data_IF_033851835363
#
_entry.id   IF_033851835363
#
_cell.length_a   1.000
_cell.length_b   1.000
_cell.length_c   1.000
_cell.angle_alpha   90.00
_cell.angle_beta   90.00
_cell.angle_gamma   90.00
#
_symmetry.space_group_name_H-M   'P 1'
#
loop_
_entity.id
_entity.type
_entity.pdbx_description
1 polymer ?
#
# COMPACT_ATOMS: atom_id res chain seq x y z
N UNK A 1 3.80 14.83 -21.05
CA UNK A 1 2.87 13.56 -20.93
C UNK A 1 2.83 13.52 -19.53
N UNK A 2 2.12 13.36 -18.26
CA UNK A 2 2.64 13.36 -17.09
C UNK A 2 2.23 12.12 -16.70
N UNK A 3 3.53 11.54 -15.76
CA UNK A 3 3.46 10.16 -15.52
C UNK A 3 2.65 9.83 -14.18
N UNK A 4 1.48 9.34 -14.17
CA UNK A 4 0.37 8.80 -13.63
C UNK A 4 1.00 7.37 -13.00
N UNK A 5 0.94 7.16 -11.44
CA UNK A 5 1.41 6.18 -10.52
C UNK A 5 0.20 5.69 -10.53
N UNK A 6 0.03 4.50 -9.68
CA UNK A 6 -1.22 4.10 -8.86
C UNK A 6 -0.63 2.68 -7.93
N UNK A 7 0.10 3.79 -6.82
CA UNK A 7 0.46 2.99 -5.53
C UNK A 7 -0.60 1.97 -5.14
N UNK A 8 -0.55 0.95 -4.35
CA UNK A 8 -1.88 0.10 -3.91
C UNK A 8 -0.85 -0.36 -2.23
N UNK A 9 -1.75 -0.40 -1.46
CA UNK A 9 -1.75 -1.55 -0.60
C UNK A 9 -2.40 -2.88 -0.70
N UNK A 10 -1.25 -3.85 -0.60
CA UNK A 10 -2.40 -5.06 -0.60
C UNK A 10 -2.13 -5.88 0.82
N UNK A 11 -3.74 -5.66 1.51
CA UNK A 11 -3.95 -6.81 2.56
C UNK A 11 -4.48 -7.92 2.15
N UNK A 12 -3.38 -9.03 2.58
CA UNK A 12 -3.20 -10.30 2.01
C UNK A 12 -4.02 -11.36 3.08
N UNK A 13 -4.34 -12.38 2.94
CA UNK A 13 -5.39 -13.61 3.71
C UNK A 13 -6.38 -13.27 4.67
N UNK A 14 -7.04 -11.88 3.96
CA UNK A 14 -8.47 -11.21 5.27
C UNK A 14 -9.73 -11.09 4.12
N UNK A 15 -10.68 -11.65 4.38
CA UNK A 15 -12.14 -11.20 4.28
C UNK A 15 -13.00 -10.83 5.00
N UNK A 16 -12.08 -9.83 5.99
CA UNK A 16 -12.98 -8.99 6.95
C UNK A 16 -12.18 -8.20 6.75
N UNK A 17 -12.34 -6.55 5.95
CA UNK A 17 -12.36 -5.76 5.56
C UNK A 17 -12.32 -4.30 6.94
N UNK A 18 -13.13 -4.71 8.30
CA UNK A 18 -13.71 -3.51 9.04
C UNK A 18 -12.38 -3.09 9.34
N UNK A 19 -11.33 -3.97 9.85
CA UNK A 19 -10.19 -3.57 10.77
C UNK A 19 -9.19 -2.33 9.75
N UNK A 20 -9.17 -3.23 8.51
CA UNK A 20 -8.49 -2.31 7.64
C UNK A 20 -8.74 -0.42 7.33
N UNK A 21 -10.34 -0.68 6.98
CA UNK A 21 -10.87 0.43 7.12
C UNK A 21 -10.73 1.09 8.60
N UNK A 22 -11.04 0.59 9.53
CA UNK A 22 -10.46 1.38 10.85
C UNK A 22 -9.25 1.39 11.19
N UNK A 23 -8.30 1.15 10.49
CA UNK A 23 -6.80 2.00 10.33
C UNK A 23 -6.69 2.76 9.34
N UNK A 24 -7.62 3.08 8.24
CA UNK A 24 -7.36 4.00 7.78
C UNK A 24 -8.04 5.06 8.12
N UNK A 25 -9.26 5.41 8.82
CA UNK A 25 -9.93 5.76 9.11
C UNK A 25 -8.92 6.65 10.50
N UNK A 26 -8.21 5.92 10.95
CA UNK A 26 -7.44 5.75 12.62
C UNK A 26 -6.26 7.05 12.01
N UNK A 27 -5.49 6.34 10.86
CA UNK A 27 -3.94 6.94 10.21
C UNK A 27 -4.77 8.72 9.51
N UNK A 28 -5.80 8.75 9.03
CA UNK A 28 -6.22 10.02 8.38
C UNK A 28 -6.67 11.14 9.81
N UNK A 29 -6.85 10.59 10.99
CA UNK A 29 -7.33 11.28 11.95
C UNK A 29 -6.01 11.84 12.82
N UNK A 30 -5.11 10.91 12.38
CA UNK A 30 -3.65 11.06 13.25
C UNK A 30 -2.58 12.25 12.45
N UNK A 31 -3.21 11.52 10.93
CA UNK A 31 -1.90 12.41 10.09
C UNK A 31 -2.40 13.58 9.06
N UNK A 32 -3.90 14.01 9.14
CA UNK A 32 -4.87 14.74 8.07
C UNK A 32 -4.28 14.59 6.80
N UNK A 33 -3.85 13.00 6.21
CA UNK A 33 -3.84 12.77 4.95
C UNK A 33 -5.30 12.94 3.97
N UNK A 34 -4.67 13.27 2.91
CA UNK A 34 -5.71 13.89 2.15
C UNK A 34 -5.75 13.28 0.45
N UNK A 35 -5.01 12.16 0.52
CA UNK A 35 -4.91 11.11 -0.69
C UNK A 35 -6.20 10.50 -0.94
N UNK A 36 -6.53 10.59 -1.81
CA UNK A 36 -7.76 9.89 -2.87
C UNK A 36 -7.67 8.42 -2.63
N UNK A 37 -8.50 7.33 -2.18
CA UNK A 37 -8.08 6.10 -1.49
C UNK A 37 -9.42 5.51 -2.30
N UNK A 38 -8.88 4.09 -2.85
CA UNK A 38 -10.52 3.40 -3.79
C UNK A 38 -10.14 1.88 -3.43
N UNK A 39 -11.14 1.07 -2.65
CA UNK A 39 -11.09 -0.04 -2.44
C UNK A 39 -11.48 -1.08 -3.35
N UNK A 40 -10.26 -2.08 -3.73
CA UNK A 40 -11.21 -3.48 -4.51
C UNK A 40 -11.23 -4.71 -3.52
N UNK A 41 -12.02 -6.09 -3.42
CA UNK A 41 -11.92 -6.75 -2.86
C UNK A 41 -11.96 -7.90 -3.50
N UNK A 42 -11.19 -8.99 -3.85
CA UNK A 42 -11.23 -10.25 -4.31
C UNK A 42 -11.42 -11.32 -3.17
N UNK A 43 -12.82 -11.87 -3.12
CA UNK A 43 -13.15 -13.12 -2.39
C UNK A 43 -12.18 -14.44 -2.53
N UNK A 44 -11.78 -14.59 -3.71
CA UNK A 44 -11.31 -16.07 -4.63
C UNK A 44 -9.81 -16.01 -3.92
N UNK A 45 -9.12 -14.78 -3.15
CA UNK A 45 -8.11 -14.39 -3.64
C UNK A 45 -7.66 -14.49 -2.03
N UNK A 46 -8.46 -14.08 -1.21
CA UNK A 46 -9.13 -13.25 0.54
C UNK A 46 -8.00 -12.05 0.12
N UNK A 47 -8.12 -11.10 -0.80
CA UNK A 47 -7.38 -10.18 -1.20
C UNK A 47 -8.01 -9.05 -0.70
N UNK A 48 -7.25 -7.93 0.01
CA UNK A 48 -8.19 -6.67 0.02
C UNK A 48 -6.83 -5.72 -0.19
N UNK A 49 -6.92 -4.80 -1.96
CA UNK A 49 -6.85 -3.71 -1.72
C UNK A 49 -6.94 -2.85 -1.38
N UNK A 50 -5.86 -1.86 -1.05
CA UNK A 50 -6.55 -0.19 -1.01
C UNK A 50 -5.64 0.60 -1.78
N UNK A 51 -6.31 1.00 -3.51
CA UNK A 51 -5.40 1.72 -4.17
C UNK A 51 -5.48 3.75 -4.06
N UNK A 52 -4.43 3.93 -4.34
CA UNK A 52 -4.05 5.68 -4.21
C UNK A 52 -3.89 5.78 -5.46
N UNK A 53 -4.83 7.01 -6.38
CA UNK A 53 -4.92 7.47 -7.63
C UNK A 53 -3.99 8.52 -7.41
N UNK A 54 -2.21 8.70 -7.74
CA UNK A 54 -1.33 9.59 -7.69
C UNK A 54 -1.32 10.04 -9.43
N UNK A 55 -1.36 11.38 -9.25
CA UNK A 55 -0.82 12.25 -10.25
C UNK A 55 0.33 12.76 -10.80
N UNK A 56 1.02 12.76 -9.56
CA UNK A 56 2.58 13.07 -9.23
C UNK A 56 2.96 12.03 -8.19
N UNK A 57 4.85 12.25 -7.95
CA UNK A 57 4.61 11.63 -6.34
C UNK A 57 4.50 12.28 -5.33
N UNK A 58 4.01 13.79 -5.12
CA UNK A 58 3.79 14.24 -4.50
C UNK A 58 2.78 13.76 -2.92
N UNK A 59 1.96 12.64 -3.90
CA UNK A 59 0.89 11.80 -2.17
C UNK A 59 1.74 10.55 -2.24
N UNK A 60 3.09 10.33 -2.77
CA UNK A 60 3.46 9.22 -2.37
C UNK A 60 3.79 8.64 -0.71
N UNK A 61 4.54 9.94 -0.14
CA UNK A 61 4.55 9.75 0.80
C UNK A 61 3.36 9.47 1.75
N UNK A 62 2.04 10.13 1.47
CA UNK A 62 0.91 9.88 2.69
C UNK A 62 0.70 7.99 2.29
N UNK A 63 0.98 7.81 0.92
CA UNK A 63 0.49 5.88 0.76
C UNK A 63 1.77 5.33 1.75
N UNK A 64 3.01 5.65 1.51
CA UNK A 64 4.51 5.09 2.41
C UNK A 64 3.95 5.03 3.53
N UNK A 65 3.70 6.43 4.36
CA UNK A 65 2.82 6.22 5.62
C UNK A 65 1.95 5.32 6.08
N UNK A 66 0.60 5.41 5.23
CA UNK A 66 -0.71 4.46 5.27
C UNK A 66 0.30 3.29 5.93
N UNK A 67 1.39 2.67 4.88
CA UNK A 67 1.52 1.35 4.85
C UNK A 67 2.40 0.98 6.34
N UNK A 68 3.32 1.84 6.76
CA UNK A 68 3.97 1.92 7.92
C UNK A 68 2.84 1.61 9.22
N UNK A 69 1.86 2.68 9.45
CA UNK A 69 0.73 2.76 10.10
C UNK A 69 0.44 1.32 10.32
N UNK A 70 -0.28 0.91 9.21
CA UNK A 70 -1.09 -0.83 9.58
C UNK A 70 -0.15 -1.78 9.83
N UNK A 71 1.64 -1.51 9.09
CA UNK A 71 2.32 -2.53 10.04
C UNK A 71 2.42 -2.32 11.44
N UNK A 72 2.66 -1.59 12.00
CA UNK A 72 2.61 -0.74 13.39
C UNK A 72 1.50 -1.18 14.31
N UNK A 73 0.08 -0.64 13.61
CA UNK A 73 -1.10 -1.08 14.21
C UNK A 73 -1.92 -2.28 14.10
N UNK A 74 -1.49 -3.10 13.56
CA UNK A 74 -1.96 -4.37 13.60
C UNK A 74 -0.93 -5.55 13.12
N UNK A 75 -1.44 -7.26 12.85
CA UNK A 75 -0.40 -7.95 12.57
C UNK A 75 -0.83 -8.60 11.10
N UNK A 76 -1.61 -7.39 10.80
CA UNK A 76 -2.24 -7.94 8.71
C UNK A 76 -0.58 -8.48 7.91
N UNK A 77 -0.74 -9.15 6.95
CA UNK A 77 0.47 -9.27 6.02
C UNK A 77 0.00 -8.42 5.01
N UNK A 78 0.64 -7.81 4.80
CA UNK A 78 1.00 -6.18 4.02
C UNK A 78 1.90 -6.10 2.76
N UNK A 79 1.56 -5.66 1.50
CA UNK A 79 2.29 -5.45 0.75
C UNK A 79 2.08 -3.75 0.36
N UNK A 80 3.07 -2.67 0.10
CA UNK A 80 3.00 -1.99 -0.85
C UNK A 80 3.65 -1.87 -2.10
N UNK A 81 2.99 -1.64 -3.08
CA UNK A 81 3.44 -1.97 -4.73
C UNK A 81 2.36 -0.93 -5.14
N UNK A 82 2.89 -1.01 -6.71
CA UNK A 82 1.85 0.31 -7.56
C UNK A 82 2.15 -0.55 -9.03
N UNK A 83 1.07 -0.14 -9.89
CA UNK A 83 0.98 -0.04 -10.89
C UNK A 83 2.32 -0.41 -12.06
N UNK A 84 2.45 -1.14 -13.02
CA UNK A 84 3.84 -1.41 -13.70
C UNK A 84 4.25 0.00 -14.98
N UNK A 85 4.73 0.84 -14.40
CA UNK A 85 5.22 1.80 -14.87
C UNK A 85 6.73 1.71 -15.95
N UNK A 86 6.12 1.90 -17.42
CA UNK A 86 7.55 1.68 -17.90
C UNK A 86 8.84 2.19 -17.84
N UNK A 87 9.72 1.30 -17.59
CA UNK A 87 11.46 1.70 -16.91
C UNK A 87 11.57 3.02 -17.54
N UNK A 88 11.72 3.77 -18.46
CA UNK A 88 11.98 4.80 -19.17
C UNK A 88 11.38 6.03 -18.59
N UNK A 89 10.57 5.96 -17.51
CA UNK A 89 9.82 7.19 -16.89
C UNK A 89 9.87 6.86 -15.35
N UNK A 90 10.04 5.98 -14.31
CA UNK A 90 10.16 5.86 -13.23
C UNK A 90 11.85 5.86 -12.66
N UNK A 91 11.79 6.69 -12.08
CA UNK A 91 13.31 6.82 -11.05
C UNK A 91 13.48 5.77 -10.37
N UNK A 92 13.91 4.93 -10.38
CA UNK A 92 14.79 3.58 -10.15
C UNK A 92 14.67 3.79 -8.12
N UNK A 93 13.87 4.79 -7.74
CA UNK A 93 13.89 5.17 -6.17
C UNK A 93 12.54 4.77 -5.79
N UNK A 94 11.48 4.04 -6.23
CA UNK A 94 10.57 3.69 -5.82
C UNK A 94 11.29 1.75 -5.52
N UNK A 95 11.00 1.51 -4.05
CA UNK A 95 10.91 -0.30 -3.81
C UNK A 95 9.62 -0.54 -3.30
N UNK A 96 9.77 -1.55 -3.39
CA UNK A 96 8.66 -2.62 -3.14
C UNK A 96 8.92 -2.72 -1.54
N UNK A 97 7.58 -2.99 -0.99
CA UNK A 97 7.97 -3.16 0.33
C UNK A 97 6.80 -4.28 0.55
N UNK A 98 7.34 -5.81 2.21
CA UNK A 98 6.66 -6.39 2.55
C UNK A 98 6.52 -6.33 4.19
N UNK A 99 5.57 -6.78 4.25
CA UNK A 99 4.94 -7.38 5.46
C UNK A 99 4.50 -8.37 5.99
N UNK A 100 5.08 -9.54 6.27
CA UNK A 100 4.93 -11.25 6.19
C UNK A 100 3.68 -10.99 7.51
N UNK A 101 3.04 -11.70 8.16
CA UNK A 101 2.33 -11.68 9.45
C UNK A 101 2.97 -12.14 10.17
N UNK A 102 2.93 -11.02 11.32
CA UNK A 102 4.17 -11.66 12.72
C UNK A 102 5.43 -11.03 12.63
N UNK A 103 6.13 -10.58 11.28
CA UNK A 103 6.75 -9.91 11.50
C UNK A 103 6.92 -8.12 11.74
N UNK A 104 7.75 -7.29 12.59
CA UNK A 104 7.95 -6.12 13.32
C UNK A 104 7.76 -4.95 12.55
N UNK A 105 8.40 -5.35 11.06
CA UNK A 105 8.55 -4.23 10.58
C UNK A 105 8.61 -4.89 9.04
N UNK A 106 7.94 -3.11 8.11
CA UNK A 106 8.18 -3.97 6.89
C UNK A 106 10.04 -4.02 6.44
N UNK A 107 10.13 -4.85 5.26
CA UNK A 107 11.19 -5.35 4.33
C UNK A 107 11.17 -5.09 2.99
N UNK A 108 12.67 -5.19 2.47
CA UNK A 108 11.87 -4.56 0.45
C UNK A 108 11.53 -6.20 0.06
N UNK A 109 10.66 -6.33 -0.67
CA UNK A 109 10.22 -6.97 -1.42
C UNK A 109 11.29 -7.81 -2.32
N UNK A 110 11.33 -8.74 -2.39
CA UNK A 110 12.33 -9.41 -3.63
C UNK A 110 11.85 -10.10 -4.35
N UNK A 111 10.92 -9.31 -5.33
CA UNK A 111 10.33 -9.74 -6.44
C UNK A 111 11.10 -10.30 -7.69
N UNK A 112 12.56 -11.14 -7.56
CA UNK A 112 13.16 -11.12 -8.35
C UNK A 112 14.00 -12.39 -7.94
N UNK A 113 14.12 -12.98 -6.83
CA UNK A 113 14.89 -13.92 -6.46
C UNK A 113 13.51 -15.03 -6.18
N UNK A 114 13.43 -15.55 -7.38
CA UNK A 114 12.42 -16.59 -7.64
C UNK A 114 13.48 -18.00 -7.67
#
# INVERSE_FOLDING_TARGET
MMMKIHPYVEVLETTDTKLTEKLIEEWRKETGATVPLWFEFFDDEDLFLVRATIVNMDHFPEVDSLFHYMCEHSDLSLHLDWDDTPETTTDFKMRYLDRPSGAPHPVLEDRYNF
#
